data_IF_841137725009
#
_entry.id   IF_841137725009
#
_cell.length_a   1.000
_cell.length_b   1.000
_cell.length_c   1.000
_cell.angle_alpha   90.00
_cell.angle_beta   90.00
_cell.angle_gamma   90.00
#
_symmetry.space_group_name_H-M   'P 1'
#
loop_
_entity.id
_entity.type
_entity.pdbx_description
1 polymer ?
#
# COMPACT_ATOMS: atom_id res chain seq x y z
N UNK A 1 -16.18 -13.51 24.18
CA UNK A 1 -16.34 -11.89 23.28
C UNK A 1 -15.08 -12.26 22.06
N UNK A 2 -15.89 -12.54 20.68
CA UNK A 2 -14.96 -13.05 19.64
C UNK A 2 -14.35 -11.84 18.83
N UNK A 3 -12.97 -11.91 19.66
CA UNK A 3 -12.13 -10.45 18.45
C UNK A 3 -12.26 -11.21 17.29
N UNK A 4 -13.18 -10.75 16.42
CA UNK A 4 -13.22 -10.44 14.49
C UNK A 4 -11.22 -10.36 14.08
N UNK A 5 -10.65 -11.66 13.42
CA UNK A 5 -9.38 -10.97 13.18
C UNK A 5 -9.91 -10.61 11.57
N UNK A 6 -10.56 -9.54 11.10
CA UNK A 6 -10.97 -9.04 10.08
C UNK A 6 -9.81 -8.86 9.49
N UNK A 7 -9.13 -10.00 9.09
CA UNK A 7 -7.58 -9.79 8.23
C UNK A 7 -6.80 -8.77 7.91
N UNK A 8 -5.86 -8.38 8.68
CA UNK A 8 -5.50 -7.02 8.36
C UNK A 8 -5.20 -6.58 7.24
N UNK A 9 -6.51 -6.21 6.71
CA UNK A 9 -6.30 -5.50 4.93
C UNK A 9 -6.35 -3.87 5.44
N UNK A 10 -5.10 -3.86 4.95
CA UNK A 10 -4.66 -2.16 5.30
C UNK A 10 -5.91 -1.33 4.85
N UNK A 11 -6.40 -0.36 5.31
CA UNK A 11 -7.49 0.23 4.70
C UNK A 11 -7.24 0.73 3.31
N UNK A 12 -7.98 0.12 2.22
CA UNK A 12 -7.24 0.51 0.65
C UNK A 12 -7.39 1.74 1.02
N UNK A 13 -8.11 2.38 1.51
CA UNK A 13 -8.69 3.91 1.29
C UNK A 13 -7.40 4.71 1.82
N UNK A 14 -6.42 3.99 2.46
CA UNK A 14 -4.82 4.57 2.92
C UNK A 14 -3.77 4.06 2.31
N UNK A 15 -3.99 3.56 1.50
CA UNK A 15 -2.10 2.52 0.36
C UNK A 15 -2.82 3.44 -0.58
N UNK A 16 -1.49 4.18 -0.87
CA UNK A 16 -1.38 4.74 -1.86
C UNK A 16 0.14 3.66 -2.68
N UNK A 17 -0.10 3.00 -3.91
CA UNK A 17 0.83 2.38 -4.96
C UNK A 17 1.28 3.12 -6.34
N UNK A 18 2.29 3.01 -6.00
CA UNK A 18 2.94 3.67 -7.76
C UNK A 18 4.14 3.13 -8.11
N UNK A 19 4.41 2.87 -9.95
CA UNK A 19 5.47 2.34 -10.29
C UNK A 19 6.12 3.64 -10.51
N UNK A 20 7.76 3.31 -10.17
CA UNK A 20 8.67 4.19 -10.73
C UNK A 20 9.03 4.25 -11.96
N UNK A 21 10.32 4.53 -12.48
CA UNK A 21 10.64 4.92 -13.77
C UNK A 21 11.62 3.60 -13.79
N UNK A 22 12.85 3.38 -12.92
CA UNK A 22 13.56 2.30 -11.94
C UNK A 22 12.41 1.21 -12.39
N UNK A 23 11.82 1.07 -12.09
CA UNK A 23 10.81 -0.39 -12.32
C UNK A 23 10.45 -0.33 -10.74
N UNK A 24 10.92 0.32 -9.49
CA UNK A 24 10.82 -0.30 -7.89
C UNK A 24 8.94 0.00 -8.42
N UNK A 25 8.43 -0.99 -7.33
CA UNK A 25 7.07 -0.53 -6.70
C UNK A 25 6.91 0.07 -5.09
N UNK A 26 6.63 1.51 -5.56
CA UNK A 26 6.66 2.61 -3.95
C UNK A 26 5.28 2.24 -3.26
N UNK A 27 5.10 1.65 -2.22
CA UNK A 27 3.77 1.30 -1.59
C UNK A 27 4.21 2.70 -0.25
N UNK A 28 3.00 3.58 -0.18
CA UNK A 28 3.21 4.42 1.16
C UNK A 28 1.57 4.01 1.62
N UNK A 29 1.89 4.11 2.91
CA UNK A 29 0.96 4.09 3.92
C UNK A 29 0.26 4.95 5.01
N UNK A 30 -0.55 5.99 4.67
CA UNK A 30 -0.98 7.03 5.36
C UNK A 30 -1.37 6.60 6.89
N UNK A 31 -0.49 7.49 7.28
CA UNK A 31 -0.48 7.06 8.94
C UNK A 31 -1.62 7.80 9.66
N UNK A 32 -2.56 7.12 10.64
CA UNK A 32 -3.55 7.50 11.28
C UNK A 32 -3.51 8.77 12.41
N UNK A 33 -3.88 9.91 11.79
CA UNK A 33 -3.21 10.58 13.14
C UNK A 33 -4.50 12.49 12.58
N UNK A 34 -4.70 12.61 13.59
CA UNK A 34 -5.81 14.13 13.30
C UNK A 34 -5.02 15.04 14.42
N UNK A 35 -4.43 15.93 13.28
CA UNK A 35 -4.14 17.34 14.52
C UNK A 35 -2.46 17.07 14.45
N UNK A 36 -1.50 17.75 15.66
CA UNK A 36 -0.37 17.66 15.93
C UNK A 36 0.52 16.73 15.78
N UNK A 37 -0.07 15.58 16.30
CA UNK A 37 0.28 14.43 16.14
C UNK A 37 0.51 13.29 15.19
N UNK A 38 0.18 13.57 13.72
CA UNK A 38 0.33 13.03 12.85
C UNK A 38 1.61 12.48 12.67
N UNK A 39 2.34 10.93 12.32
CA UNK A 39 3.04 10.19 12.71
C UNK A 39 3.07 10.44 11.07
N UNK A 40 4.68 10.40 10.39
CA UNK A 40 4.88 10.18 8.85
C UNK A 40 4.21 8.84 8.34
N UNK A 41 4.19 9.11 7.13
CA UNK A 41 3.83 7.89 6.03
C UNK A 41 4.53 7.08 6.03
N UNK A 42 4.40 5.83 6.30
CA UNK A 42 5.34 4.45 5.93
C UNK A 42 5.51 4.22 4.41
N UNK A 43 6.97 4.05 3.95
CA UNK A 43 6.90 4.16 2.50
C UNK A 43 7.79 2.71 2.61
N UNK A 44 7.38 1.75 1.61
CA UNK A 44 8.12 0.49 1.19
C UNK A 44 8.36 0.61 -0.70
N UNK A 45 9.70 0.16 -0.34
CA UNK A 45 9.97 0.31 -1.77
C UNK A 45 10.64 -1.60 -2.19
N UNK A 46 9.98 -1.98 -3.49
CA UNK A 46 10.19 -3.36 -3.86
C UNK A 46 10.74 -3.39 -5.13
N UNK A 47 11.60 -4.13 -5.78
CA UNK A 47 12.18 -4.56 -6.71
C UNK A 47 12.11 -6.00 -7.17
N UNK A 48 12.40 -5.85 -8.36
CA UNK A 48 12.11 -7.63 -8.93
C UNK A 48 13.52 -8.44 -8.08
N UNK A 49 12.81 -9.20 -7.68
CA UNK A 49 13.36 -10.68 -6.66
C UNK A 49 13.08 -10.17 -5.17
N UNK A 50 12.15 -8.96 -4.86
CA UNK A 50 11.84 -9.49 -3.49
C UNK A 50 10.50 -9.98 -3.03
N UNK A 51 10.58 -10.82 -1.98
CA UNK A 51 9.09 -11.76 -1.94
C UNK A 51 7.85 -10.84 -2.20
N UNK A 52 7.60 -9.82 -2.09
CA UNK A 52 6.17 -9.23 -2.11
C UNK A 52 6.18 -8.41 -3.43
N UNK A 53 6.83 -8.26 -4.27
CA UNK A 53 7.00 -7.33 -5.48
C UNK A 53 5.77 -7.82 -6.34
N UNK A 54 5.56 -9.23 -6.65
CA UNK A 54 4.76 -9.46 -7.42
C UNK A 54 3.13 -8.97 -6.96
N UNK A 55 2.98 -9.28 -5.54
CA UNK A 55 1.99 -9.06 -4.93
C UNK A 55 1.66 -7.58 -5.53
N UNK A 56 2.20 -6.74 -5.10
CA UNK A 56 1.88 -5.15 -4.77
C UNK A 56 2.13 -4.38 -6.54
N UNK A 57 2.83 -5.67 -7.67
CA UNK A 57 1.89 -5.07 -9.00
C UNK A 57 1.29 -5.10 -9.36
N UNK A 58 0.31 -6.83 -8.90
CA UNK A 58 -0.67 -7.11 -9.00
C UNK A 58 -1.95 -6.23 -8.62
N UNK A 59 -1.48 -5.53 -7.57
CA UNK A 59 -2.57 -4.65 -7.34
C UNK A 59 -2.58 -3.09 -7.68
N UNK A 60 -1.33 -2.84 -8.34
CA UNK A 60 -1.23 -1.97 -8.90
C UNK A 60 -1.78 -1.60 -10.15
N UNK A 61 -2.19 -3.04 -11.02
CA UNK A 61 -2.59 -3.35 -11.87
C UNK A 61 -4.19 -3.46 -11.70
N UNK A 62 -4.60 -4.03 -11.08
CA UNK A 62 -5.97 -4.21 -10.45
C UNK A 62 -6.70 -2.73 -10.18
N UNK A 63 -5.63 -1.90 -9.40
CA UNK A 63 -6.60 -0.22 -9.25
C UNK A 63 -6.48 0.42 -10.89
N UNK A 64 -5.27 0.55 -11.42
CA UNK A 64 -5.35 1.38 -12.93
C UNK A 64 -6.55 0.97 -13.78
N UNK A 65 -7.20 -0.46 -13.56
CA UNK A 65 -8.07 -0.73 -14.71
C UNK A 65 -9.66 -0.16 -13.72
N UNK A 66 -9.79 0.24 -13.01
CA UNK A 66 -10.89 0.49 -12.45
C UNK A 66 -11.60 1.96 -13.06
N UNK A 67 -10.44 2.60 -13.78
CA UNK A 67 -10.65 4.06 -14.77
C UNK A 67 -10.80 3.90 -15.56
N UNK A 68 -11.07 2.74 -16.58
CA UNK A 68 -11.67 3.02 -17.68
C UNK A 68 -13.36 2.73 -18.24
#
# INVERSE_FOLDING_TARGET
>A
MATSIDSARFPEARVSIERRSDGAIVVRVKSDGQGEAQLPDAVFAFRCGDPQYAYWLERLNAASNIGQ
#
